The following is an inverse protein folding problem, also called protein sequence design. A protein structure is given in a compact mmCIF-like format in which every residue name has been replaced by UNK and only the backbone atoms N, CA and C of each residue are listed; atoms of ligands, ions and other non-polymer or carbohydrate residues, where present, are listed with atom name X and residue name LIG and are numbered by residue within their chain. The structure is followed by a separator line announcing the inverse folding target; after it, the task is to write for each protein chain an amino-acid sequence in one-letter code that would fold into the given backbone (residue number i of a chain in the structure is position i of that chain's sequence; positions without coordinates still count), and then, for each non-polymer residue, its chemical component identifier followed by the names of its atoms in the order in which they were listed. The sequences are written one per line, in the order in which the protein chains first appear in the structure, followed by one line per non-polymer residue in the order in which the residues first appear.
data_IF_717109235625
#
_entry.id   IF_717109235625
#
_cell.length_a   1.000
_cell.length_b   1.000
_cell.length_c   1.000
_cell.angle_alpha   90.00
_cell.angle_beta   90.00
_cell.angle_gamma   90.00
#
_symmetry.space_group_name_H-M   'P 1'
#
loop_
_entity.id
_entity.type
_entity.pdbx_description
1 polymer ?
#
# COMPACT_ATOMS: atom_id res chain seq x y z
N UNK A 1 0.55 -27.53 15.21
CA UNK A 1 -0.18 -27.22 13.68
C UNK A 1 -1.51 -26.02 13.51
N UNK A 2 -1.95 -25.82 14.90
CA UNK A 2 -2.88 -24.33 14.70
C UNK A 2 -2.06 -23.13 14.71
N UNK A 3 -0.90 -22.79 15.48
CA UNK A 3 -0.09 -21.96 15.07
C UNK A 3 0.53 -21.26 13.95
N UNK A 4 1.03 -22.18 12.92
CA UNK A 4 1.46 -22.04 11.49
C UNK A 4 0.10 -21.58 10.77
N UNK A 5 -1.31 -21.66 11.21
CA UNK A 5 -2.16 -21.26 10.02
C UNK A 5 -1.92 -20.25 10.61
N UNK A 6 -2.94 -19.68 11.95
CA UNK A 6 -2.74 -18.54 12.86
C UNK A 6 -1.73 -17.55 12.23
N UNK A 7 -0.50 -17.66 12.31
CA UNK A 7 0.48 -16.85 12.17
C UNK A 7 0.25 -16.44 10.12
N UNK A 8 -0.03 -17.56 9.07
CA UNK A 8 -0.37 -17.28 7.97
C UNK A 8 -1.16 -16.28 8.21
N UNK A 9 -2.61 -16.40 8.32
CA UNK A 9 -3.72 -15.04 8.70
C UNK A 9 -3.23 -14.48 8.88
N UNK A 10 -2.18 -13.59 10.64
CA UNK A 10 -2.20 -12.37 10.68
C UNK A 10 -1.50 -11.63 9.72
N UNK A 11 -0.39 -12.31 9.18
CA UNK A 11 0.39 -12.01 7.83
C UNK A 11 -0.21 -11.61 6.45
N UNK A 12 -1.13 -12.06 6.02
CA UNK A 12 -2.03 -11.89 5.21
C UNK A 12 -2.70 -10.75 5.60
N UNK A 13 -3.62 -10.65 6.70
CA UNK A 13 -3.62 -9.42 7.15
C UNK A 13 -3.08 -8.39 7.13
N UNK A 14 -1.97 -8.38 7.43
CA UNK A 14 -0.72 -7.36 7.92
C UNK A 14 -0.42 -6.76 6.50
N UNK A 15 -0.42 -7.69 5.89
CA UNK A 15 -0.12 -7.03 3.82
C UNK A 15 -1.06 -6.46 3.54
N UNK A 16 -2.34 -7.11 3.72
CA UNK A 16 -3.38 -6.17 3.66
C UNK A 16 -3.87 -4.72 4.31
N UNK A 17 -3.48 -4.57 5.72
CA UNK A 17 -3.28 -3.17 6.03
C UNK A 17 -2.21 -2.05 5.83
N UNK A 18 -1.29 -2.33 5.44
CA UNK A 18 -0.49 -2.06 4.68
C UNK A 18 -1.02 -1.16 3.49
N UNK A 19 -1.57 -2.44 2.16
CA UNK A 19 -2.00 -1.64 1.46
C UNK A 19 -3.44 -0.85 1.62
N UNK A 20 -3.99 -0.65 2.54
CA UNK A 20 -4.70 0.36 2.80
C UNK A 20 -3.95 1.41 3.20
N UNK A 21 -3.34 1.56 4.20
CA UNK A 21 -2.62 2.31 4.63
C UNK A 21 -1.72 3.41 3.63
N UNK A 22 -1.52 2.55 2.25
CA UNK A 22 -0.43 3.18 1.30
C UNK A 22 -2.03 3.90 0.39
N UNK A 23 -3.21 3.19 0.24
CA UNK A 23 -3.78 3.72 -0.45
C UNK A 23 -4.99 4.52 0.13
N UNK A 24 -4.70 5.39 1.67
CA UNK A 24 -5.23 6.09 2.18
C UNK A 24 -4.26 7.19 1.80
N UNK A 25 -2.87 7.15 2.31
CA UNK A 25 -1.66 8.11 1.66
C UNK A 25 -2.00 8.61 -0.17
N UNK A 26 -2.89 8.35 -0.64
CA UNK A 26 -2.66 8.75 -1.83
C UNK A 26 -3.95 9.01 -2.61
N UNK A 27 -5.32 9.31 -0.91
CA UNK A 27 -6.34 9.68 -1.33
C UNK A 27 -6.33 10.73 -0.88
N UNK A 28 -7.71 11.29 -1.00
CA UNK A 28 -8.14 12.84 -0.05
C UNK A 28 -9.52 12.70 0.32
N UNK A 29 -9.89 13.33 1.59
CA UNK A 29 -11.38 13.74 1.62
C UNK A 29 -11.72 12.14 2.21
N UNK A 30 -12.88 12.18 1.62
CA UNK A 30 -13.65 11.15 1.74
C UNK A 30 -13.37 9.92 1.30
N UNK A 31 -12.95 9.71 0.00
CA UNK A 31 -12.12 8.29 -0.42
C UNK A 31 -10.77 7.78 1.01
N UNK A 32 -9.97 8.40 1.31
CA UNK A 32 -8.82 8.75 2.37
C UNK A 32 -9.54 8.20 3.78
N UNK A 33 -11.06 8.68 3.59
CA UNK A 33 -11.90 7.90 5.67
C UNK A 33 -12.03 6.86 4.92
N UNK A 34 -12.52 6.72 3.55
CA UNK A 34 -12.94 5.10 3.57
C UNK A 34 -11.64 4.09 3.72
N UNK A 35 -10.72 4.30 3.15
CA UNK A 35 -9.45 3.76 3.45
C UNK A 35 -8.69 3.33 4.79
N UNK A 36 -9.15 4.42 5.44
CA UNK A 36 -9.10 4.57 7.09
C UNK A 36 -9.80 3.48 7.40
N UNK A 37 -10.60 3.68 7.30
CA UNK A 37 -12.38 3.12 8.21
C UNK A 37 -11.83 1.83 7.89
N UNK A 38 -11.54 0.92 6.57
CA UNK A 38 -11.63 -0.40 6.15
C UNK A 38 -10.36 -0.98 6.85
N UNK A 39 -8.91 0.02 6.91
CA UNK A 39 -8.00 -0.28 7.58
C UNK A 39 -7.95 -0.86 8.64
N UNK A 40 -9.07 0.04 9.74
CA UNK A 40 -9.44 0.20 11.13
C UNK A 40 -9.79 -1.08 11.47
N UNK A 41 -10.91 -1.61 10.44
CA UNK A 41 -11.58 -2.95 10.27
C UNK A 41 -10.80 -3.94 10.63
N UNK A 42 -9.70 -4.14 9.75
CA UNK A 42 -8.93 -5.27 9.76
C UNK A 42 -8.21 -5.30 10.62
N UNK A 43 -7.42 -4.06 11.45
CA UNK A 43 -6.83 -4.06 12.74
C UNK A 43 -8.05 -4.68 13.92
N UNK A 44 -9.01 -4.41 13.64
CA UNK A 44 -10.25 -4.65 14.88
C UNK A 44 -10.44 -6.22 14.29
N UNK A 45 -10.72 -6.52 13.22
CA UNK A 45 -10.56 -8.52 13.12
C UNK A 45 -9.23 -8.62 13.55
N UNK A 46 -8.53 -8.56 13.49
CA UNK A 46 -6.99 -9.15 13.55
C UNK A 46 -7.21 -9.34 15.65
N UNK A 47 -7.71 -8.48 15.75
CA UNK A 47 -7.09 -8.33 17.19
C UNK A 47 -7.42 -9.58 17.87
N UNK A 48 -9.03 -10.45 17.74
CA UNK A 48 -8.49 -11.75 18.29
C UNK A 48 -7.10 -12.68 17.95
N UNK A 49 -6.90 -12.79 16.95
CA UNK A 49 -5.80 -13.56 16.49
C UNK A 49 -4.64 -12.80 17.43
N UNK A 50 -4.56 -11.89 17.48
CA UNK A 50 -3.52 -11.05 18.27
C UNK A 50 -3.25 -11.13 19.46
N UNK A 51 -4.69 -11.19 20.41
CA UNK A 51 -4.78 -11.82 21.47
C UNK A 51 -4.31 -13.12 21.70
N UNK A 52 -4.45 -13.94 20.53
CA UNK A 52 -4.19 -15.73 20.93
C UNK A 52 -2.76 -15.68 20.95
N UNK A 53 -1.86 -15.11 20.00
CA UNK A 53 -0.60 -14.97 19.64
C UNK A 53 -0.35 -14.71 21.17
N UNK A 54 -0.23 -13.36 21.58
CA UNK A 54 0.03 -12.53 22.76
C UNK A 54 -0.46 -13.21 24.23
N UNK A 55 -1.46 -14.20 24.09
CA UNK A 55 -1.29 -15.36 25.05
C UNK A 55 -2.48 -14.61 26.01
N UNK A 56 -3.32 -13.33 25.76
CA UNK A 56 -4.17 -12.41 26.33
C UNK A 56 -3.47 -11.35 26.57
N UNK A 57 -2.50 -10.37 26.08
CA UNK A 57 -1.87 -9.72 26.59
C UNK A 57 -1.49 -8.83 25.84
N UNK A 58 -3.15 -7.82 26.04
CA UNK A 58 -3.46 -6.77 24.93
C UNK A 58 -2.69 -5.63 24.56
N UNK A 59 -2.15 -4.70 25.94
CA UNK A 59 -0.74 -4.39 26.16
C UNK A 59 0.17 -3.71 25.34
N UNK A 60 0.21 -5.65 24.51
CA UNK A 60 1.63 -5.54 23.42
C UNK A 60 0.97 -5.70 21.93
N UNK A 61 -0.19 -5.18 21.77
CA UNK A 61 -0.88 -5.66 20.55
C UNK A 61 -0.29 -4.23 19.72
N UNK A 62 -0.33 -3.19 19.86
CA UNK A 62 0.10 -2.15 19.38
C UNK A 62 1.72 -2.10 18.44
N UNK A 63 2.60 -2.44 19.98
CA UNK A 63 3.96 -2.76 19.43
C UNK A 63 4.05 -4.16 18.75
N UNK A 64 3.47 -5.05 18.89
CA UNK A 64 3.27 -6.13 17.78
C UNK A 64 3.32 -5.94 16.42
N UNK A 65 1.82 -5.26 16.09
CA UNK A 65 1.72 -4.74 14.96
C UNK A 65 2.54 -3.97 14.23
N UNK A 66 2.99 -2.51 14.79
CA UNK A 66 4.06 -1.91 14.34
C UNK A 66 5.23 -2.76 13.61
N UNK A 67 5.49 -3.75 14.59
CA UNK A 67 6.87 -4.50 14.69
C UNK A 67 6.23 -5.05 13.25
N UNK A 68 5.38 -6.29 13.01
CA UNK A 68 4.79 -6.94 11.98
C UNK A 68 4.83 -6.32 10.85
N UNK A 69 4.28 -4.66 10.61
CA UNK A 69 4.18 -3.89 9.38
C UNK A 69 5.81 -3.42 8.90
N UNK A 70 6.90 -2.97 9.97
CA UNK A 70 8.06 -2.86 9.48
C UNK A 70 8.85 -4.00 9.13
N UNK A 71 8.38 -5.20 9.29
CA UNK A 71 8.80 -6.60 8.41
C UNK A 71 8.18 -6.27 7.20
N UNK A 72 7.29 -5.87 6.87
CA UNK A 72 6.71 -5.85 5.45
C UNK A 72 6.38 -4.66 5.06
N UNK A 73 7.40 -3.68 5.01
CA UNK A 73 7.24 -2.51 4.36
C UNK A 73 8.52 -2.66 3.56
N UNK A 74 8.56 -2.01 2.16
CA UNK A 74 9.62 -1.76 1.57
C UNK A 74 10.64 -0.49 2.22
N UNK A 75 11.92 -0.44 1.85
CA UNK A 75 12.97 0.64 1.87
C UNK A 75 12.23 1.33 2.29
N UNK A 76 13.24 1.80 3.51
CA UNK A 76 12.42 3.69 4.31
C UNK A 76 12.38 4.57 3.79
N UNK A 77 12.90 4.80 2.31
CA UNK A 77 13.30 5.72 1.78
C UNK A 77 11.73 6.19 0.56
N UNK A 78 11.54 4.62 0.20
CA UNK A 78 10.10 4.19 -0.66
C UNK A 78 8.73 4.80 0.64
N UNK A 79 9.27 4.11 1.68
CA UNK A 79 8.09 5.29 2.86
C UNK A 79 7.55 6.44 2.24
N UNK A 80 9.02 7.01 2.86
CA UNK A 80 9.10 8.47 2.41
C UNK A 80 8.76 9.32 1.99
N UNK A 81 8.81 8.51 0.26
CA UNK A 81 7.88 9.01 -0.87
C UNK A 81 6.19 9.12 -0.64
N UNK A 82 5.68 8.30 -0.03
CA UNK A 82 4.13 8.60 0.60
C UNK A 82 3.70 9.85 1.26
N UNK A 83 4.45 10.54 1.49
CA UNK A 83 3.96 11.73 2.31
C UNK A 83 3.48 10.96 3.86
N UNK A 84 2.14 11.18 3.89
CA UNK A 84 1.20 10.99 4.59
C UNK A 84 1.36 9.68 5.29
N UNK A 85 1.96 8.43 4.75
CA UNK A 85 1.77 7.39 5.36
C UNK A 85 1.61 6.63 6.28
N UNK A 86 2.39 7.27 7.31
CA UNK A 86 3.15 7.06 8.66
C UNK A 86 1.93 7.55 9.11
N UNK A 87 1.78 8.26 8.93
CA UNK A 87 0.44 9.40 10.04
C UNK A 87 -1.30 8.46 9.78
N UNK A 88 -1.42 8.37 8.44
CA UNK A 88 -2.25 7.21 8.26
C UNK A 88 -2.15 5.93 9.15
N UNK A 89 -1.09 5.28 9.05
CA UNK A 89 -1.20 3.39 9.55
C UNK A 89 -1.11 4.04 10.94
N UNK A 90 -0.45 5.33 11.63
CA UNK A 90 -0.75 5.34 12.59
C UNK A 90 -2.15 5.23 13.32
N UNK A 91 -2.68 6.64 12.77
CA UNK A 91 -4.62 6.44 13.00
C UNK A 91 -4.99 5.31 12.86
N UNK A 92 -5.18 4.29 11.86
CA UNK A 92 -5.17 3.38 10.99
C UNK A 92 -5.05 2.04 12.75
N UNK A 93 -4.40 1.94 13.10
CA UNK A 93 -3.93 1.53 14.03
C UNK A 93 -4.29 1.85 15.28
N UNK A 94 -4.20 3.24 15.44
CA UNK A 94 -4.91 3.15 17.01
C UNK A 94 -6.43 3.33 16.94
N UNK A 95 -7.42 3.44 15.55
CA UNK A 95 -8.35 3.10 15.57
C UNK A 95 -9.20 2.28 15.80
N UNK A 96 -8.52 1.07 15.05
CA UNK A 96 -8.74 -0.32 14.86
C UNK A 96 -8.62 -1.39 16.23
N UNK A 97 -7.58 -0.51 17.00
CA UNK A 97 -6.98 -1.10 18.43
C UNK A 97 -8.41 -0.61 19.69
N UNK A 98 -8.71 0.93 19.64
CA UNK A 98 -9.66 1.20 20.26
C UNK A 98 -11.39 0.67 20.17
N UNK A 99 -11.86 0.55 18.64
CA UNK A 99 -12.41 -0.03 18.26
C UNK A 99 -12.56 -1.64 18.55
N UNK A 100 -11.69 -2.40 18.67
CA UNK A 100 -11.46 -3.55 19.02
C UNK A 100 -11.63 -3.85 21.07
N UNK A 101 -10.91 -2.76 21.30
CA UNK A 101 -11.27 -2.93 23.16
C UNK A 101 -12.42 -2.50 23.45
N UNK A 102 -13.50 -1.36 23.10
CA UNK A 102 -14.61 -1.14 23.02
C UNK A 102 -15.40 -2.37 23.20
N UNK A 103 -15.31 -2.90 22.23
CA UNK A 103 -16.36 -4.41 21.35
C UNK A 103 -16.17 -5.10 22.78
N UNK A 104 -14.99 -5.73 22.90
CA UNK A 104 -14.53 -6.49 24.10
C UNK A 104 -15.15 -6.00 25.36
N UNK A 105 -15.30 -4.93 25.71
CA UNK A 105 -15.89 -4.63 27.06
C UNK A 105 -17.21 -4.42 27.46
N UNK A 106 -18.23 -4.93 26.12
CA UNK A 106 -19.83 -4.43 26.19
C UNK A 106 -20.21 -6.40 25.95
N UNK A 107 -19.39 -7.22 25.83
CA UNK A 107 -18.94 -8.45 26.38
C UNK A 107 -19.13 -9.13 27.97
N UNK A 108 -19.89 -8.38 28.73
CA UNK A 108 -20.33 -9.25 30.26
C UNK A 108 -20.57 -10.41 29.84
N UNK A 109 -20.18 -11.04 30.32
CA UNK A 109 -20.91 -12.58 30.70
C UNK A 109 -22.57 -12.50 31.18
N UNK A 110 -22.85 -13.49 30.31
CA UNK A 110 -24.11 -14.08 30.49
C UNK A 110 -23.43 -15.17 31.76
N UNK A 111 -23.68 -14.17 32.86
CA UNK A 111 -24.07 -15.54 33.71
C UNK A 111 -25.67 -15.59 34.23
N UNK A 112 -26.18 -16.53 33.71
CA UNK A 112 -27.74 -16.73 34.50
C UNK A 112 -27.27 -18.40 35.31
N UNK A 113 -26.26 -17.86 35.97
CA UNK A 113 -27.03 -18.57 37.31
C UNK A 113 -27.90 -18.24 38.33
N UNK A 114 -28.90 -18.44 38.05
CA UNK A 114 -29.84 -18.33 38.78
C UNK A 114 -29.67 -19.70 39.64
N UNK A 115 -29.05 -19.67 40.80
CA UNK A 115 -29.55 -20.30 42.02
C UNK A 115 -30.50 -20.09 42.62
N UNK A 116 -31.00 -21.12 42.89
CA UNK A 116 -32.63 -20.28 44.06
C UNK A 116 -31.70 -20.48 45.23
N UNK A 117 -31.66 -19.17 45.83
CA UNK A 117 -30.76 -19.01 47.32
C UNK A 117 -32.23 -18.71 47.88
N UNK A 118 -32.51 -19.28 49.02
CA UNK A 118 -33.64 -19.05 49.69
C UNK A 118 -32.94 -17.93 51.02
N UNK A 119 -33.84 -17.46 51.69
CA UNK A 119 -33.85 -16.04 51.97
C UNK A 119 -33.32 -16.29 53.33
N UNK A 120 -32.26 -15.50 53.56
CA UNK A 120 -31.40 -14.98 55.14
C UNK A 120 -30.96 -13.74 55.43
N UNK A 121 -31.86 -13.49 56.13
CA UNK A 121 -31.63 -11.56 56.50
C UNK A 121 -30.41 -11.63 57.42
N UNK A 122 -30.30 -10.22 57.41
CA UNK A 122 -29.64 -9.78 58.75
C UNK A 122 -27.86 -9.40 58.37
N UNK A 123 -27.66 -7.84 57.85
CA UNK A 123 -26.71 -7.46 58.63
C UNK A 123 -26.86 -5.79 58.64
N UNK A 124 -26.96 -4.98 58.57
CA UNK A 124 -26.46 -3.51 58.55
C UNK A 124 -25.48 -3.57 59.83
N UNK A 125 -23.63 -3.34 59.00
CA UNK A 125 -22.98 -2.29 59.46
C UNK A 125 -22.84 -0.89 58.65
N UNK A 126 -22.76 0.06 59.05
CA UNK A 126 -22.08 1.51 58.63
C UNK A 126 -20.58 1.78 58.98
N UNK A 127 -20.25 2.51 57.68
CA UNK A 127 -18.39 2.88 58.01
C UNK A 127 -18.59 3.99 56.57
N UNK A 128 -18.84 5.07 57.47
CA UNK A 128 -18.40 6.39 56.81
C UNK A 128 -17.04 6.25 56.44
N UNK A 129 -16.57 6.87 55.44
CA UNK A 129 -15.16 7.16 55.23
C UNK A 129 -15.18 8.31 53.91
N UNK A 130 -15.57 9.38 54.08
CA UNK A 130 -14.94 10.47 53.59
C UNK A 130 -13.62 10.72 53.31
N UNK A 131 -12.85 11.09 52.29
CA UNK A 131 -11.75 12.21 52.09
C UNK A 131 -12.19 12.59 50.91
N UNK A 132 -12.10 13.61 50.03
CA UNK A 132 -12.11 14.81 49.14
C UNK A 132 -10.68 14.80 48.86
N UNK A 133 -9.95 14.59 47.59
CA UNK A 133 -8.64 15.13 47.39
C UNK A 133 -8.96 15.78 45.91
N UNK A 134 -9.72 16.61 45.49
CA UNK A 134 -9.54 17.91 44.75
C UNK A 134 -8.88 18.54 44.52
N UNK A 135 -7.47 18.41 43.64
CA UNK A 135 -6.40 19.44 42.77
C UNK A 135 -5.90 19.09 41.79
N UNK A 136 -6.71 20.14 40.99
CA UNK A 136 -6.28 21.06 39.60
C UNK A 136 -5.67 21.97 39.81
N UNK A 137 -4.70 22.16 39.26
CA UNK A 137 -4.07 23.82 38.82
C UNK A 137 -3.08 23.76 37.92
N UNK A 138 -3.03 24.56 36.85
CA UNK A 138 -1.76 24.96 36.50
C UNK A 138 -1.39 23.96 34.74
N UNK A 139 -2.43 24.71 33.65
CA UNK A 139 -2.36 26.23 33.33
C UNK A 139 -1.03 26.74 32.25
N UNK A 140 -1.62 26.95 31.41
CA UNK A 140 -0.82 27.72 29.90
C UNK A 140 0.56 27.32 29.71
N UNK A 141 0.54 26.61 27.98
CA UNK A 141 1.53 27.30 27.22
C UNK A 141 0.35 27.45 26.01
N UNK A 142 0.32 28.73 26.05
CA UNK A 142 0.25 29.89 24.57
C UNK A 142 1.27 29.77 23.92
N UNK A 143 0.50 28.74 23.05
CA UNK A 143 1.46 28.85 21.46
C UNK A 143 1.09 30.09 20.52
N UNK A 144 2.26 31.12 20.49
CA UNK A 144 2.55 32.51 19.64
C UNK A 144 2.03 32.06 18.50
N UNK A 145 0.83 32.69 17.94
CA UNK A 145 0.20 32.85 16.39
C UNK A 145 1.85 33.74 15.77
N UNK A 146 2.18 32.88 15.26
CA UNK A 146 3.25 33.92 14.32
C UNK A 146 2.51 34.28 12.90
N UNK A 147 1.51 35.70 12.93
CA UNK A 147 1.29 36.35 12.14
C UNK A 147 2.66 36.59 11.16
N UNK A 148 2.51 35.89 10.10
CA UNK A 148 3.41 36.20 8.98
C UNK A 148 2.42 35.97 7.57
N UNK A 149 2.73 36.70 6.44
CA UNK A 149 2.62 36.73 4.90
C UNK A 149 0.98 37.13 4.49
N UNK A 150 1.34 38.48 4.88
CA UNK A 150 0.66 39.27 3.72
C UNK A 150 1.58 39.36 2.27
N UNK A 151 1.33 38.77 1.60
CA UNK A 151 1.81 38.35 0.10
C UNK A 151 0.78 38.53 -0.93
N UNK A 152 1.14 40.06 -1.43
CA UNK A 152 0.41 40.28 -2.99
C UNK A 152 -0.20 39.15 -3.44
N UNK A 153 -1.63 39.38 -4.04
CA UNK A 153 -2.58 38.36 -5.10
C UNK A 153 -2.19 39.56 -6.03
N UNK A 154 -0.90 39.61 -6.98
CA UNK A 154 -1.00 40.06 -8.35
C UNK A 154 -1.50 39.30 -9.02
N UNK A 155 -2.54 39.64 -9.88
CA UNK A 155 -3.13 38.96 -11.23
C UNK A 155 -2.25 39.07 -12.02
N UNK A 156 -1.99 37.43 -12.85
CA UNK A 156 -1.66 37.19 -13.70
C UNK A 156 -2.74 37.50 -14.87
N UNK A 157 -2.40 38.94 -15.89
CA UNK A 157 -2.73 39.03 -17.12
C UNK A 157 -3.05 38.22 -17.81
N UNK A 158 -3.94 38.63 -18.65
CA UNK A 158 -4.58 37.02 -20.05
C UNK A 158 -3.26 37.25 -20.72
N UNK A 159 -2.82 35.91 -20.98
CA UNK A 159 -2.65 35.57 -21.56
C UNK A 159 -3.21 35.18 -22.73
N UNK A 160 -2.71 36.00 -24.07
CA UNK A 160 -3.22 35.48 -25.84
C UNK A 160 -3.26 34.00 -25.93
N UNK A 161 -3.72 33.43 -26.40
CA UNK A 161 -3.46 32.69 -26.95
C UNK A 161 -2.66 32.53 -28.19
N UNK A 162 -1.10 31.81 -28.54
CA UNK A 162 -1.11 31.73 -29.51
C UNK A 162 -1.66 30.47 -30.04
N UNK A 163 -1.87 30.79 -31.72
CA UNK A 163 -2.19 30.03 -32.36
C UNK A 163 -2.06 28.93 -32.42
N UNK A 164 -3.23 27.76 -33.10
CA UNK A 164 -3.44 26.40 -32.97
C UNK A 164 -2.58 26.06 -33.88
N UNK A 165 -1.90 24.86 -33.57
CA UNK A 165 -0.91 24.29 -34.15
C UNK A 165 -1.42 23.68 -35.22
N UNK A 166 -1.24 24.02 -36.44
CA UNK A 166 -1.60 23.44 -37.93
C UNK A 166 -1.93 22.09 -37.84
N UNK A 167 -3.17 21.58 -38.55
CA UNK A 167 -3.13 19.72 -38.66
C UNK A 167 -2.25 19.16 -38.81
N UNK A 168 -2.11 18.10 -38.07
CA UNK A 168 -1.52 17.09 -38.26
C UNK A 168 -1.51 16.52 -40.05
N UNK A 169 -0.64 17.17 -41.11
CA UNK A 169 -0.53 16.60 -42.69
C UNK A 169 -1.23 14.69 -42.46
N UNK A 170 -2.14 14.23 -42.68
CA UNK A 170 -2.30 12.84 -43.00
C UNK A 170 -1.69 12.43 -44.17
N UNK A 171 -0.01 12.00 -43.83
CA UNK A 171 0.67 11.18 -44.75
C UNK A 171 1.96 11.57 -44.34
N UNK A 172 2.36 11.79 -42.90
CA UNK A 172 3.86 11.91 -42.91
C UNK A 172 3.77 10.45 -42.16
N UNK A 173 4.76 9.41 -43.63
CA UNK A 173 5.22 8.46 -43.12
C UNK A 173 6.13 8.72 -41.64
N UNK A 174 6.03 7.61 -40.69
CA UNK A 174 7.04 7.64 -39.27
C UNK A 174 8.48 7.71 -39.62
N UNK A 175 9.09 8.49 -38.52
CA UNK A 175 10.76 9.49 -39.15
C UNK A 175 11.02 7.57 -38.69
N UNK A 176 11.76 6.91 -39.88
CA UNK A 176 12.92 5.60 -40.29
C UNK A 176 13.74 6.23 -38.74
N UNK A 177 13.51 5.74 -37.43
CA UNK A 177 14.53 5.48 -36.79
C UNK A 177 15.85 4.60 -37.21
N UNK A 178 17.07 5.20 -36.61
CA UNK A 178 18.47 3.68 -37.44
C UNK A 178 18.46 2.80 -36.50
N UNK A 179 17.86 1.65 -36.48
CA UNK A 179 17.77 0.21 -36.37
C UNK A 179 19.24 0.00 -35.65
N UNK A 180 19.74 0.74 -35.62
CA UNK A 180 21.02 0.85 -35.00
C UNK A 180 21.28 0.51 -33.95
N UNK A 181 21.45 -0.49 -33.09
CA UNK A 181 21.67 -0.36 -31.08
C UNK A 181 20.96 -1.41 -30.53
N UNK A 182 21.08 -1.75 -29.30
CA UNK A 182 20.67 -2.80 -28.48
C UNK A 182 19.49 -3.63 -28.97
N UNK A 183 18.63 -2.32 -29.40
CA UNK A 183 16.75 -2.93 -29.74
C UNK A 183 16.99 -3.90 -31.16
N UNK A 184 17.76 -3.81 -31.38
CA UNK A 184 18.09 -4.67 -33.06
C UNK A 184 17.94 -5.84 -32.16
N UNK A 185 19.41 -6.12 -31.44
CA UNK A 185 19.68 -7.57 -30.91
C UNK A 185 18.57 -8.15 -30.04
N UNK A 186 17.60 -7.35 -29.38
CA UNK A 186 16.31 -8.21 -28.56
C UNK A 186 15.86 -8.20 -29.73
N UNK A 187 15.30 -7.69 -30.81
CA UNK A 187 14.53 -8.37 -31.75
C UNK A 187 14.91 -9.53 -32.53
N UNK A 188 15.85 -9.22 -33.12
CA UNK A 188 16.42 -10.81 -33.30
C UNK A 188 16.65 -12.09 -32.17
N UNK A 189 16.59 -11.88 -30.96
CA UNK A 189 16.54 -12.90 -29.87
C UNK A 189 15.04 -13.17 -29.40
N UNK A 190 14.01 -12.45 -29.98
CA UNK A 190 12.69 -12.60 -29.65
C UNK A 190 12.38 -13.19 -30.90
N UNK A 191 12.24 -12.97 -32.02
CA UNK A 191 12.11 -14.10 -33.27
C UNK A 191 12.51 -14.84 -33.72
N UNK A 192 13.98 -15.66 -32.87
CA UNK A 192 14.58 -16.92 -32.67
C UNK A 192 14.03 -17.13 -31.33
N UNK A 193 13.38 -16.67 -30.59
CA UNK A 193 12.63 -17.45 -29.17
C UNK A 193 11.44 -18.00 -29.21
N UNK A 194 10.96 -17.29 -30.00
CA UNK A 194 9.06 -16.89 -30.51
C UNK A 194 8.87 -17.20 -31.80
N UNK A 195 9.06 -18.18 -32.93
CA UNK A 195 8.68 -17.90 -34.06
C UNK A 195 7.40 -18.08 -34.10
N UNK A 196 6.61 -17.09 -34.72
CA UNK A 196 6.00 -16.89 -35.30
C UNK A 196 4.72 -16.85 -34.23
N UNK A 197 5.40 -15.52 -33.47
CA UNK A 197 4.79 -15.00 -32.68
C UNK A 197 4.87 -13.30 -33.23
N UNK A 198 3.64 -12.77 -33.14
CA UNK A 198 3.21 -11.00 -33.28
C UNK A 198 3.95 -10.15 -32.21
N UNK A 199 5.22 -9.75 -32.44
CA UNK A 199 5.80 -8.71 -31.84
C UNK A 199 5.60 -7.48 -32.17
N UNK A 200 4.55 -6.50 -30.98
CA UNK A 200 4.73 -5.17 -31.04
C UNK A 200 5.51 -4.20 -30.30
N UNK A 201 5.68 -3.29 -31.23
CA UNK A 201 7.03 -2.81 -30.66
C UNK A 201 6.69 -1.37 -29.96
N UNK A 202 7.08 -0.98 -28.85
CA UNK A 202 6.99 0.73 -28.38
C UNK A 202 5.70 0.88 -27.79
N UNK A 203 5.11 -0.46 -27.09
CA UNK A 203 3.60 0.05 -26.75
C UNK A 203 3.50 0.54 -25.15
N UNK A 204 2.45 1.28 -25.14
CA UNK A 204 2.37 1.98 -24.27
C UNK A 204 1.40 1.82 -23.78
N UNK A 205 1.35 1.11 -22.07
CA UNK A 205 0.48 0.48 -20.78
C UNK A 205 0.45 1.40 -20.04
N UNK A 206 -0.84 1.28 -19.08
CA UNK A 206 -0.93 1.69 -18.02
C UNK A 206 0.07 2.54 -17.05
N UNK A 207 1.08 1.37 -16.90
CA UNK A 207 2.70 0.96 -15.93
C UNK A 207 3.59 1.90 -16.71
N UNK A 208 3.42 2.02 -17.90
CA UNK A 208 4.61 2.71 -18.82
C UNK A 208 4.80 2.52 -20.27
N UNK A 209 5.73 2.52 -20.91
CA UNK A 209 6.16 1.82 -22.32
C UNK A 209 7.21 0.45 -22.25
N UNK A 210 6.64 -0.62 -22.62
CA UNK A 210 7.24 -1.78 -23.26
C UNK A 210 8.12 -1.68 -24.42
N UNK A 211 9.42 -1.92 -24.10
CA UNK A 211 10.31 -2.37 -25.83
C UNK A 211 9.67 -3.17 -26.65
N UNK A 212 8.93 -4.49 -26.18
CA UNK A 212 8.74 -5.24 -26.82
C UNK A 212 7.40 -6.07 -25.82
N UNK A 213 6.46 -5.80 -27.18
CA UNK A 213 5.19 -6.99 -26.47
C UNK A 213 4.70 -7.87 -27.30
N UNK A 214 4.62 -9.29 -26.98
CA UNK A 214 4.22 -10.31 -27.78
C UNK A 214 2.63 -10.66 -26.77
N UNK A 215 1.32 -10.35 -27.68
CA UNK A 215 0.14 -10.11 -27.45
C UNK A 215 -0.05 -11.51 -26.99
N UNK A 216 -0.15 -12.59 -27.46
CA UNK A 216 -0.75 -13.95 -27.65
C UNK A 216 -0.08 -14.71 -26.53
N UNK A 217 1.14 -14.43 -25.42
CA UNK A 217 1.83 -14.85 -24.29
C UNK A 217 1.40 -13.70 -23.31
N UNK A 218 1.11 -12.47 -23.63
CA UNK A 218 1.03 -11.42 -22.83
C UNK A 218 2.21 -11.21 -21.98
N UNK A 219 3.43 -11.36 -22.72
CA UNK A 219 4.60 -11.27 -22.16
C UNK A 219 5.14 -9.66 -23.19
N UNK A 220 5.75 -8.70 -22.33
CA UNK A 220 6.36 -7.77 -22.04
C UNK A 220 7.48 -7.56 -21.69
N UNK A 221 8.40 -6.75 -22.61
CA UNK A 221 10.42 -6.78 -22.69
C UNK A 221 10.26 -5.33 -22.08
N UNK A 222 11.20 -5.25 -21.55
CA UNK A 222 12.26 -3.55 -20.85
C UNK A 222 13.61 -3.93 -21.31
N UNK A 223 13.96 -2.94 -21.65
CA UNK A 223 15.74 -2.89 -21.79
C UNK A 223 16.17 -1.82 -20.42
N UNK A 224 16.72 -2.49 -19.77
CA UNK A 224 17.64 -1.75 -18.55
C UNK A 224 18.24 -2.49 -17.49
N UNK A 225 18.87 -1.76 -16.91
CA UNK A 225 19.09 -1.99 -15.16
C UNK A 225 18.98 -1.29 -14.18
N UNK A 226 17.51 -0.09 -14.36
CA UNK A 226 17.02 0.60 -13.51
C UNK A 226 16.20 -0.50 -12.34
N UNK A 227 16.33 0.39 -11.30
CA UNK A 227 15.70 -0.20 -10.41
C UNK A 227 13.80 -0.71 -10.96
N UNK A 228 13.47 -1.96 -9.90
CA UNK A 228 12.16 -2.45 -10.26
C UNK A 228 11.07 -1.10 -10.12
N UNK A 229 10.48 -0.31 -10.87
CA UNK A 229 9.68 0.58 -10.26
C UNK A 229 8.36 -0.28 -10.08
N UNK A 230 7.91 -0.43 -8.61
CA UNK A 230 6.91 -1.27 -8.43
C UNK A 230 4.98 -0.81 -8.97
N UNK A 231 5.49 0.37 -9.19
CA UNK A 231 3.92 0.89 -9.75
C UNK A 231 3.48 0.30 -11.03
N UNK A 232 4.73 0.30 -11.80
CA UNK A 232 4.74 -0.33 -12.92
C UNK A 232 4.69 -1.88 -12.99
N UNK A 233 5.12 -2.76 -12.16
CA UNK A 233 5.20 -4.20 -12.13
C UNK A 233 3.49 -4.55 -11.75
N UNK A 234 2.92 -3.40 -10.91
CA UNK A 234 1.08 -3.66 -10.21
C UNK A 234 0.69 -2.94 -11.43
N UNK A 235 0.52 -2.27 -12.57
CA UNK A 235 -0.18 -2.52 -13.25
C UNK A 235 0.32 -3.31 -14.61
N UNK A 236 1.29 -3.74 -14.93
CA UNK A 236 1.38 -4.74 -15.21
C UNK A 236 0.59 -6.22 -15.22
N UNK A 237 0.99 -6.64 -14.03
CA UNK A 237 -0.08 -7.74 -13.12
C UNK A 237 -1.63 -7.46 -13.25
N UNK A 238 -1.83 -6.12 -12.50
CA UNK A 238 -3.03 -6.45 -13.36
C UNK A 238 -3.58 -6.36 -14.68
N UNK A 239 -2.93 -5.91 -15.57
CA UNK A 239 -3.33 -6.30 -17.20
C UNK A 239 -2.95 -7.80 -17.84
N UNK A 240 -2.35 -8.44 -16.50
CA UNK A 240 -2.52 -9.68 -17.01
C UNK A 240 -0.85 -9.95 -17.35
N UNK A 241 -0.49 -8.72 -17.52
CA UNK A 241 1.30 -8.95 -18.34
C UNK A 241 2.56 -9.23 -17.95
N UNK A 242 3.34 -10.36 -18.19
CA UNK A 242 4.35 -10.77 -17.12
C UNK A 242 5.61 -9.86 -17.95
N UNK A 243 6.15 -9.47 -17.86
CA UNK A 243 7.62 -8.36 -17.91
C UNK A 243 9.11 -9.28 -17.68
N UNK A 244 9.46 -8.99 -18.61
CA UNK A 244 11.07 -9.40 -18.69
C UNK A 244 11.61 -8.40 -18.66
N UNK A 245 12.69 -8.38 -17.89
CA UNK A 245 13.78 -7.15 -17.60
C UNK A 245 14.80 -7.68 -18.33
N UNK A 246 15.17 -7.38 -19.77
CA UNK A 246 16.60 -7.74 -20.32
C UNK A 246 17.67 -6.58 -20.01
N UNK A 247 18.75 -6.84 -19.48
CA UNK A 247 19.88 -6.36 -19.29
C UNK A 247 20.55 -5.95 -20.26
N UNK A 248 21.38 -4.69 -20.68
CA UNK A 248 21.82 -4.44 -21.75
C UNK A 248 23.32 -5.10 -21.93
N UNK A 249 23.85 -6.13 -20.74
CA UNK A 249 24.91 -6.72 -21.16
C UNK A 249 24.60 -7.90 -21.63
N UNK A 250 22.99 -8.82 -21.76
CA UNK A 250 22.36 -9.19 -22.27
C UNK A 250 22.14 -9.38 -23.89
N UNK A 251 22.15 -8.22 -23.89
CA UNK A 251 21.51 -7.72 -25.55
C UNK A 251 22.76 -7.76 -26.40
N UNK A 252 23.95 -7.80 -25.82
CA UNK A 252 25.75 -7.97 -26.76
C UNK A 252 25.40 -8.97 -27.59
N UNK A 253 24.74 -10.68 -27.17
CA UNK A 253 24.76 -11.74 -27.46
C UNK A 253 23.12 -12.19 -27.63
N UNK A 254 22.68 -11.91 -29.46
CA UNK A 254 21.11 -12.53 -29.31
C UNK A 254 20.69 -13.82 -29.15
N UNK A 255 21.57 -14.76 -29.69
CA UNK A 255 21.53 -15.99 -29.57
C UNK A 255 21.53 -16.37 -28.35
N UNK A 256 22.27 -16.21 -27.38
CA UNK A 256 22.74 -16.72 -26.19
C UNK A 256 21.05 -16.47 -25.44
N UNK A 257 20.82 -14.74 -25.75
CA UNK A 257 19.30 -14.04 -25.37
C UNK A 257 17.86 -15.05 -25.60
N UNK A 258 18.46 -15.43 -26.86
CA UNK A 258 17.38 -16.24 -27.41
C UNK A 258 17.24 -17.91 -26.66
N UNK A 259 18.37 -18.38 -26.59
CA UNK A 259 18.34 -19.72 -25.87
C UNK A 259 17.48 -19.54 -24.37
N UNK A 260 18.20 -18.09 -23.33
CA UNK A 260 17.42 -17.84 -22.25
C UNK A 260 16.16 -17.95 -22.20
N UNK A 261 15.79 -17.02 -22.97
CA UNK A 261 14.08 -16.74 -23.23
C UNK A 261 13.11 -17.98 -23.74
N UNK A 262 13.86 -18.97 -24.37
CA UNK A 262 13.40 -20.48 -24.33
C UNK A 262 13.32 -21.49 -22.98
N UNK A 263 13.90 -21.38 -22.17
CA UNK A 263 14.35 -22.14 -21.22
C UNK A 263 13.00 -21.29 -20.28
N UNK A 264 12.60 -19.51 -19.93
CA UNK A 264 11.71 -19.24 -19.19
C UNK A 264 10.00 -20.19 -19.87
N UNK A 265 10.23 -20.70 -20.79
CA UNK A 265 8.42 -21.12 -20.76
C UNK A 265 7.70 -21.82 -19.51
N UNK A 266 7.03 -20.45 -19.13
CA UNK A 266 5.67 -21.17 -18.76
C UNK A 266 5.00 -21.83 -18.71
#
# INVERSE_FOLDING_TARGET
MRNSRLEAQILVSVDELVQAAISAGLREGAEREEAVSRGAELVRQMGDLLVEALEGRTQHMRALLEQLVAQRLPDRKILQSFGTFSRDLEEIIDRGIAAYQAGRAVTPEESPREGPTEAGEGRKEEGEGAVTGRGGDGGDETYDLLDDAQGATEAPAAQERPASPPAPTPGAEPPARPESGPWRNLRLALERAYPGEEIKENVAVRGGKLAYFLPRLKLGFEVGNGPSDWRKDFFYRQAGIQVVKVSVHELRNPFSLAHKLRRMRY
#
